data_IF_418716126195
#
_entry.id   IF_418716126195
#
_cell.length_a   1.000
_cell.length_b   1.000
_cell.length_c   1.000
_cell.angle_alpha   90.00
_cell.angle_beta   90.00
_cell.angle_gamma   90.00
#
_symmetry.space_group_name_H-M   'P 1'
#
loop_
_entity.id
_entity.type
_entity.pdbx_description
1 polymer ?
#
# COMPACT_ATOMS: atom_id res chain seq x y z
N UNK A 1 -8.13 -41.06 5.61
CA UNK A 1 -7.27 -40.60 5.87
C UNK A 1 -6.54 -39.18 5.18
N UNK A 2 -7.78 -38.58 5.05
CA UNK A 2 -7.03 -37.84 3.90
C UNK A 2 -6.90 -36.25 4.22
N UNK A 3 -6.43 -36.17 5.76
CA UNK A 3 -5.93 -34.56 6.34
C UNK A 3 -5.05 -34.21 6.85
N UNK A 4 -4.00 -34.65 6.00
CA UNK A 4 -2.91 -33.86 6.30
C UNK A 4 -2.19 -33.23 4.87
N UNK A 5 -2.72 -31.62 4.37
CA UNK A 5 -2.03 -31.20 3.12
C UNK A 5 -2.26 -29.92 3.18
N UNK A 6 -3.50 -29.86 3.48
CA UNK A 6 -4.46 -28.15 3.42
C UNK A 6 -3.34 -27.12 5.14
N UNK A 7 -2.72 -28.04 5.86
CA UNK A 7 -1.78 -26.89 6.97
C UNK A 7 -0.66 -26.92 6.56
N UNK A 8 0.12 -27.58 5.23
CA UNK A 8 1.30 -27.03 5.58
C UNK A 8 1.48 -26.09 4.59
N UNK A 9 0.20 -25.44 3.92
CA UNK A 9 0.74 -23.91 3.48
C UNK A 9 0.72 -22.68 4.72
N UNK A 10 0.37 -22.78 5.83
CA UNK A 10 -0.24 -22.31 6.54
C UNK A 10 1.34 -21.54 7.82
N UNK A 11 2.47 -22.16 7.23
CA UNK A 11 3.81 -21.95 8.07
C UNK A 11 4.76 -21.23 7.16
N UNK A 12 4.87 -19.77 6.72
CA UNK A 12 5.51 -18.68 6.29
C UNK A 12 5.11 -17.82 7.58
N UNK A 13 5.86 -17.49 8.08
CA UNK A 13 6.24 -15.79 8.27
C UNK A 13 7.20 -15.41 7.98
N UNK A 14 6.62 -15.13 6.58
CA UNK A 14 7.47 -14.26 5.37
C UNK A 14 7.55 -12.95 6.52
N UNK A 15 9.35 -12.88 6.97
CA UNK A 15 9.44 -11.90 7.32
C UNK A 15 9.32 -10.53 6.38
N UNK A 16 8.14 -9.89 7.32
CA UNK A 16 7.78 -8.08 6.63
C UNK A 16 9.25 -7.34 6.46
N UNK A 17 9.83 -7.61 5.03
CA UNK A 17 10.75 -6.97 5.23
C UNK A 17 11.17 -5.46 5.17
N UNK A 18 11.60 -4.88 6.00
CA UNK A 18 11.62 -3.46 5.95
C UNK A 18 11.32 -2.59 5.00
N UNK A 19 11.02 -2.85 3.89
CA UNK A 19 10.36 -2.12 2.72
C UNK A 19 8.83 -1.09 2.98
N UNK A 20 8.05 -1.77 3.61
CA UNK A 20 6.74 -1.11 4.23
C UNK A 20 7.05 0.05 5.27
N UNK A 21 8.17 -0.05 5.94
CA UNK A 21 8.85 0.92 7.42
C UNK A 21 8.98 2.16 6.44
N UNK A 22 9.55 1.90 4.94
CA UNK A 22 10.36 3.44 4.75
C UNK A 22 8.90 4.37 4.20
N UNK A 23 8.43 4.07 3.79
CA UNK A 23 6.97 4.63 3.13
C UNK A 23 5.65 5.23 3.99
N UNK A 24 5.94 4.53 5.25
CA UNK A 24 5.04 4.89 6.61
C UNK A 24 6.08 5.91 7.44
N UNK A 25 7.25 5.53 7.52
CA UNK A 25 8.78 6.93 8.10
C UNK A 25 8.52 8.26 7.19
N UNK A 26 8.22 7.96 5.62
CA UNK A 26 8.24 8.99 4.91
C UNK A 26 7.21 9.93 5.20
N UNK A 27 5.46 9.04 5.05
CA UNK A 27 4.61 9.82 5.25
C UNK A 27 4.29 10.86 6.70
N UNK A 28 4.91 9.80 7.76
CA UNK A 28 5.27 10.28 9.30
C UNK A 28 5.84 11.98 9.09
N UNK A 29 7.15 12.01 8.71
CA UNK A 29 7.72 12.64 8.23
C UNK A 29 7.20 13.83 7.75
N UNK A 30 6.38 14.11 6.39
CA UNK A 30 5.59 15.02 5.66
C UNK A 30 4.38 15.58 6.79
N UNK A 31 3.82 14.62 7.47
CA UNK A 31 2.97 15.03 8.55
C UNK A 31 3.56 15.88 9.96
N UNK A 32 4.72 15.44 10.49
CA UNK A 32 5.37 16.14 11.02
C UNK A 32 5.67 17.55 10.70
N UNK A 33 6.14 17.54 9.14
CA UNK A 33 6.78 18.77 8.71
C UNK A 33 5.41 20.18 8.75
N UNK A 34 4.17 19.17 8.12
CA UNK A 34 3.10 20.09 7.52
C UNK A 34 2.77 20.96 9.32
N UNK A 35 2.67 19.96 10.49
CA UNK A 35 2.33 20.22 11.56
C UNK A 35 3.05 21.87 12.30
N UNK A 36 4.40 21.34 11.95
CA UNK A 36 5.20 22.19 12.33
C UNK A 36 4.68 23.73 11.69
N UNK A 37 4.56 23.75 10.28
CA UNK A 37 4.96 24.47 9.35
C UNK A 37 2.98 25.57 10.15
N UNK A 38 2.47 24.72 10.11
CA UNK A 38 1.09 25.80 10.55
C UNK A 38 0.99 26.13 11.65
N UNK A 39 2.01 25.42 12.53
CA UNK A 39 2.19 26.08 13.87
C UNK A 39 2.99 27.86 13.63
N UNK A 40 3.83 27.81 12.56
CA UNK A 40 4.69 28.99 12.00
C UNK A 40 4.00 30.24 11.43
N UNK A 41 2.35 29.54 11.15
CA UNK A 41 1.55 30.73 10.08
C UNK A 41 0.50 31.33 11.22
N UNK A 42 0.96 32.43 11.87
CA UNK A 42 -0.30 33.50 12.86
C UNK A 42 -1.07 34.07 11.24
N UNK A 43 -2.35 33.70 11.49
CA UNK A 43 -3.35 34.15 10.51
C UNK A 43 -4.42 35.36 10.71
N UNK A 44 -4.23 36.01 10.05
CA UNK A 44 -4.94 37.28 10.13
C UNK A 44 -6.64 36.87 9.59
N UNK A 45 -7.06 36.48 10.63
CA UNK A 45 -8.61 35.95 10.52
C UNK A 45 -9.32 37.18 10.38
N UNK A 46 -10.36 36.46 9.69
CA UNK A 46 -11.57 37.93 9.39
C UNK A 46 -12.66 37.18 9.72
N UNK A 47 -12.95 35.92 9.78
CA UNK A 47 -14.84 35.51 10.26
C UNK A 47 -14.39 34.83 11.64
N UNK A 48 -15.75 35.08 12.54
CA UNK A 48 -15.46 34.97 14.38
C UNK A 48 -15.37 33.26 14.34
N UNK A 49 -15.55 32.79 13.37
CA UNK A 49 -15.64 31.18 13.61
C UNK A 49 -14.27 30.29 13.37
N UNK A 50 -13.01 31.07 12.86
CA UNK A 50 -11.66 30.82 12.74
C UNK A 50 -11.05 31.54 14.15
N UNK A 51 -11.40 32.06 14.87
CA UNK A 51 -10.96 32.61 15.72
C UNK A 51 -10.52 31.33 17.19
N UNK A 52 -10.55 30.03 16.41
CA UNK A 52 -10.37 28.72 17.39
C UNK A 52 -9.09 28.53 17.07
N UNK A 53 -7.98 28.77 18.19
CA UNK A 53 -6.54 28.26 17.73
C UNK A 53 -6.36 26.86 17.34
N UNK A 54 -5.79 26.82 16.51
CA UNK A 54 -5.35 24.95 15.85
C UNK A 54 -6.89 24.49 14.47
N UNK A 55 -7.63 25.07 14.39
CA UNK A 55 -8.63 24.65 13.49
C UNK A 55 -7.77 24.56 12.18
N UNK A 56 -6.91 25.59 11.46
CA UNK A 56 -6.08 24.88 10.80
C UNK A 56 -5.01 24.05 10.37
N UNK A 57 -4.54 23.59 12.05
CA UNK A 57 -3.70 22.63 12.02
C UNK A 57 -4.66 21.13 12.59
N UNK A 58 -5.51 21.07 13.12
CA UNK A 58 -6.57 19.83 13.18
C UNK A 58 -7.30 19.37 11.45
N UNK A 59 -7.44 20.67 11.11
CA UNK A 59 -8.23 19.85 9.64
C UNK A 59 -7.20 19.25 8.73
N UNK A 60 -6.04 19.94 8.15
CA UNK A 60 -5.32 19.17 7.05
C UNK A 60 -4.97 17.64 8.21
N UNK A 61 -4.57 17.38 9.22
CA UNK A 61 -4.17 15.76 10.09
C UNK A 61 -5.63 15.45 9.91
N UNK A 62 -7.00 15.84 10.08
CA UNK A 62 -7.75 14.95 10.09
C UNK A 62 -8.11 14.28 8.26
N UNK A 63 -8.34 15.51 7.78
CA UNK A 63 -8.49 15.35 6.13
C UNK A 63 -7.17 14.12 5.34
N UNK A 64 -5.79 14.10 6.02
CA UNK A 64 -4.88 13.34 5.52
C UNK A 64 -5.26 11.88 5.98
N UNK A 65 -5.67 12.13 7.14
CA UNK A 65 -5.73 10.84 8.04
C UNK A 65 -7.38 10.03 7.10
N UNK A 66 -8.40 10.29 6.76
CA UNK A 66 -9.28 10.64 6.17
C UNK A 66 -9.25 10.05 4.81
N UNK A 67 -8.41 10.78 3.88
CA UNK A 67 -7.94 10.29 2.11
C UNK A 67 -7.07 8.77 2.64
N UNK A 68 -5.83 8.80 3.43
CA UNK A 68 -5.83 7.24 3.47
C UNK A 68 -6.66 6.33 3.97
N UNK A 69 -7.24 6.11 5.05
CA UNK A 69 -8.76 5.17 5.49
C UNK A 69 -9.44 5.00 4.11
N UNK A 70 -9.55 6.16 3.37
CA UNK A 70 -10.46 5.78 1.95
C UNK A 70 -9.61 5.02 0.33
N UNK A 71 -8.39 5.23 0.87
CA UNK A 71 -7.49 4.68 0.10
C UNK A 71 -7.04 3.26 0.01
N UNK A 72 -7.54 2.81 1.22
CA UNK A 72 -7.01 1.51 2.13
C UNK A 72 -8.20 1.02 1.86
N UNK A 73 -9.38 1.27 2.16
CA UNK A 73 -10.76 0.93 1.63
C UNK A 73 -11.39 0.71 0.09
N UNK A 74 -10.59 1.97 -0.29
CA UNK A 74 -10.88 0.94 -1.78
C UNK A 74 -9.73 -0.09 -2.54
N UNK A 75 -8.81 0.22 -1.96
CA UNK A 75 -7.49 -1.13 -2.52
C UNK A 75 -8.54 -2.56 -1.65
N UNK A 76 -8.80 -2.45 -0.66
CA UNK A 76 -9.22 -3.60 0.09
C UNK A 76 -10.46 -4.11 -0.67
N UNK A 77 -11.16 -3.19 -1.85
CA UNK A 77 -12.72 -3.61 -2.65
C UNK A 77 -11.77 -3.51 -3.89
N UNK A 78 -10.89 -3.45 -4.08
CA UNK A 78 -10.01 -3.64 -5.50
C UNK A 78 -9.32 -4.62 -5.45
N UNK A 79 -9.14 -5.37 -4.64
CA UNK A 79 -7.78 -6.01 -4.63
C UNK A 79 -8.46 -7.80 -4.75
N UNK A 80 -8.21 -7.97 -6.14
CA UNK A 80 -8.63 -9.00 -6.70
C UNK A 80 -7.61 -10.10 -6.37
N UNK A 81 -8.25 -11.52 -6.40
CA UNK A 81 -7.92 -12.61 -6.21
C UNK A 81 -7.27 -13.30 -6.71
N UNK A 82 -5.98 -14.03 -6.12
CA UNK A 82 -4.68 -14.80 -6.84
C UNK A 82 -4.81 -15.60 -7.64
N UNK A 83 -6.21 -16.17 -7.85
CA UNK A 83 -6.47 -17.30 -9.20
C UNK A 83 -7.39 -16.80 -10.05
N UNK A 84 -7.55 -15.55 -10.90
CA UNK A 84 -8.46 -15.12 -11.12
C UNK A 84 -8.05 -15.10 -12.68
N UNK A 85 -6.91 -15.56 -13.14
CA UNK A 85 -6.31 -15.83 -14.23
C UNK A 85 -5.81 -17.36 -14.44
N UNK A 86 -5.95 -18.28 -13.27
CA UNK A 86 -5.75 -19.83 -13.38
C UNK A 86 -5.94 -20.57 -14.11
N UNK A 87 -7.15 -20.96 -15.15
CA UNK A 87 -7.14 -21.40 -15.95
C UNK A 87 -6.84 -21.20 -17.56
N UNK A 88 -6.38 -19.50 -17.64
CA UNK A 88 -6.72 -18.98 -18.80
C UNK A 88 -4.58 -18.80 -18.72
N UNK A 89 -3.78 -18.54 -17.97
CA UNK A 89 -2.38 -18.13 -17.75
C UNK A 89 -1.33 -18.44 -18.18
N UNK A 90 -0.91 -17.85 -19.27
CA UNK A 90 0.24 -17.80 -20.23
C UNK A 90 1.38 -18.66 -19.38
N UNK A 91 1.85 -19.01 -18.22
CA UNK A 91 2.17 -19.78 -17.39
C UNK A 91 1.92 -21.20 -17.47
N UNK A 92 0.24 -21.24 -17.65
CA UNK A 92 -0.33 -23.04 -17.98
C UNK A 92 -0.60 -23.07 -19.27
N UNK A 93 -0.40 -22.22 -20.45
CA UNK A 93 0.11 -22.64 -21.93
C UNK A 93 1.09 -23.42 -22.37
N UNK A 94 1.51 -24.37 -23.10
CA UNK A 94 2.67 -25.15 -23.37
C UNK A 94 3.38 -23.74 -24.38
N UNK A 95 4.51 -23.34 -23.59
CA UNK A 95 5.44 -22.16 -24.84
C UNK A 95 6.00 -23.03 -25.87
N UNK A 96 5.49 -21.95 -26.77
CA UNK A 96 5.86 -22.57 -28.56
C UNK A 96 7.27 -22.61 -28.77
N UNK A 97 7.76 -23.76 -28.90
CA UNK A 97 9.16 -24.71 -29.10
C UNK A 97 9.56 -23.36 -30.25
N UNK A 98 9.14 -22.92 -31.01
CA UNK A 98 9.86 -22.50 -32.58
C UNK A 98 10.50 -21.06 -32.01
N UNK A 99 9.81 -20.54 -30.96
CA UNK A 99 10.77 -18.80 -30.55
C UNK A 99 12.18 -19.23 -29.22
N UNK A 100 12.01 -20.73 -29.30
CA UNK A 100 13.43 -21.50 -27.83
C UNK A 100 14.52 -21.03 -28.96
N UNK A 101 15.38 -20.27 -29.08
CA UNK A 101 16.93 -19.88 -29.17
C UNK A 101 17.32 -21.46 -28.11
N UNK A 102 17.52 -22.67 -28.66
CA UNK A 102 18.34 -23.11 -27.94
C UNK A 102 19.37 -23.19 -28.23
N UNK A 103 20.38 -22.21 -27.87
CA UNK A 103 22.24 -22.34 -28.38
C UNK A 103 22.67 -22.69 -26.90
N UNK A 104 22.94 -23.57 -27.18
CA UNK A 104 24.17 -24.40 -26.07
C UNK A 104 24.03 -24.14 -25.14
N UNK A 105 23.42 -24.19 -23.94
CA UNK A 105 23.44 -24.31 -22.17
C UNK A 105 24.68 -25.42 -21.99
N UNK A 106 25.40 -26.35 -23.33
CA UNK A 106 25.71 -27.74 -22.49
C UNK A 106 26.71 -27.44 -23.49
N UNK A 107 27.99 -26.43 -22.59
CA UNK A 107 29.19 -26.27 -22.51
C UNK A 107 30.18 -26.60 -21.31
#
# INVERSE_FOLDING_TARGET
MEHDQTDARKEAPENQGPGASRMIVGLALVCAVLFLADFAYEKHVYVPVESMPGFYAIFPLVTCLALVIVARVLQAVLRRPVGYYAPKDVETEAYPEDGLNRERADV
#
